data_IF_084411742332
#
_entry.id   IF_084411742332
#
_cell.length_a   1.000
_cell.length_b   1.000
_cell.length_c   1.000
_cell.angle_alpha   90.00
_cell.angle_beta   90.00
_cell.angle_gamma   90.00
#
_symmetry.space_group_name_H-M   'P 1'
#
loop_
_entity.id
_entity.type
_entity.pdbx_description
1 polymer ?
#
# COMPACT_ATOMS: atom_id res chain seq x y z
N UNK A 1 24.87 6.69 3.49
CA UNK A 1 25.72 6.62 4.88
C UNK A 1 23.96 6.06 5.31
N UNK A 2 23.84 4.94 6.04
CA UNK A 2 22.98 3.90 6.51
C UNK A 2 22.59 5.19 7.61
N UNK A 3 21.69 5.13 8.20
CA UNK A 3 21.31 5.47 9.62
C UNK A 3 20.23 4.23 10.13
N UNK A 4 20.24 4.34 11.82
CA UNK A 4 19.80 3.25 12.18
C UNK A 4 18.34 4.21 12.29
N UNK A 5 17.07 2.95 12.25
CA UNK A 5 15.78 3.71 12.57
C UNK A 5 14.56 2.90 13.41
N UNK A 6 13.54 3.35 13.83
CA UNK A 6 13.05 2.32 14.64
C UNK A 6 11.98 1.93 13.64
N UNK A 7 11.65 0.54 14.64
CA UNK A 7 10.55 0.32 13.24
C UNK A 7 8.83 0.97 13.28
N UNK A 8 8.67 1.52 14.07
CA UNK A 8 7.05 2.62 13.81
C UNK A 8 7.15 3.36 13.14
N UNK A 9 8.50 4.54 13.02
CA UNK A 9 9.07 5.47 12.22
C UNK A 9 9.32 4.35 11.12
N UNK A 10 9.24 3.44 10.82
CA UNK A 10 9.50 3.01 8.81
C UNK A 10 8.06 2.67 8.77
N UNK A 11 7.38 1.99 9.51
CA UNK A 11 5.52 2.05 9.32
C UNK A 11 5.05 3.19 9.21
N UNK A 12 5.02 3.85 9.84
CA UNK A 12 4.30 5.12 9.63
C UNK A 12 5.18 5.93 8.73
N UNK A 13 6.14 5.93 8.15
CA UNK A 13 6.35 6.42 6.94
C UNK A 13 5.93 6.03 5.91
N UNK A 14 5.54 4.88 5.77
CA UNK A 14 5.19 4.07 4.59
C UNK A 14 3.20 4.92 4.94
N UNK A 15 3.05 4.29 5.80
CA UNK A 15 1.56 5.16 6.21
C UNK A 15 1.11 6.65 5.20
N UNK A 16 2.23 7.27 5.84
CA UNK A 16 2.35 8.49 5.20
C UNK A 16 2.41 8.72 3.93
N UNK A 17 3.59 8.06 2.99
CA UNK A 17 3.24 7.49 1.69
C UNK A 17 1.66 6.85 1.19
N UNK A 18 1.05 6.36 1.63
CA UNK A 18 -0.16 5.97 1.39
C UNK A 18 -1.10 7.15 1.30
N UNK A 19 -1.02 7.80 2.40
CA UNK A 19 -1.37 9.01 2.61
C UNK A 19 -1.29 10.08 1.49
N UNK A 20 -0.02 10.13 1.29
CA UNK A 20 0.53 11.50 0.14
C UNK A 20 0.18 11.18 -1.21
N UNK A 21 0.01 9.70 -1.68
CA UNK A 21 -0.47 9.35 -3.09
C UNK A 21 -1.95 9.49 -2.94
N UNK A 22 -2.57 9.76 -2.13
CA UNK A 22 -4.39 9.77 -2.13
C UNK A 22 -4.60 8.04 -1.88
N UNK A 23 -4.20 7.09 -1.83
CA UNK A 23 -4.74 5.73 -2.14
C UNK A 23 -5.79 5.28 -0.60
N UNK A 24 -5.56 6.29 0.48
CA UNK A 24 -6.67 6.11 1.26
C UNK A 24 -7.80 6.45 0.34
N UNK A 25 -8.29 7.21 -0.78
CA UNK A 25 -9.50 7.01 -0.81
C UNK A 25 -9.80 6.16 -1.82
N UNK A 26 -8.78 5.20 -2.52
CA UNK A 26 -8.85 4.05 -3.50
C UNK A 26 -9.03 3.00 -2.22
N UNK A 27 -8.79 2.82 -1.23
CA UNK A 27 -9.01 2.01 -0.41
C UNK A 27 -10.83 2.16 -0.01
N UNK A 28 -11.04 3.30 0.46
CA UNK A 28 -12.56 3.15 0.80
C UNK A 28 -13.49 3.06 -0.33
N UNK A 29 -13.08 2.88 -1.65
CA UNK A 29 -13.97 2.96 -2.84
C UNK A 29 -13.96 0.50 -2.77
N UNK A 30 -12.53 0.09 -2.56
CA UNK A 30 -12.48 -1.12 -2.51
C UNK A 30 -13.11 -1.53 -1.04
N UNK A 31 -13.05 -1.45 -0.06
CA UNK A 31 -13.91 -1.36 1.31
C UNK A 31 -15.45 -1.27 1.17
N UNK A 32 -16.22 -0.09 0.90
CA UNK A 32 -17.58 -0.01 0.02
C UNK A 32 -18.16 -0.78 -0.73
N UNK A 33 -17.13 -1.31 -1.80
CA UNK A 33 -17.73 -2.71 -3.01
C UNK A 33 -17.61 -4.26 -2.02
N UNK A 34 -17.20 -4.57 -0.79
CA UNK A 34 -17.21 -5.42 -0.26
C UNK A 34 -15.79 -6.12 -0.95
N UNK A 35 -14.95 -5.71 -1.19
CA UNK A 35 -13.75 -5.97 -2.34
C UNK A 35 -12.14 -5.51 -1.59
N UNK A 36 -12.23 -5.27 -0.21
CA UNK A 36 -10.82 -5.29 0.48
C UNK A 36 -10.11 -6.12 0.40
N UNK A 37 -8.96 -5.75 0.16
CA UNK A 37 -7.95 -7.04 0.65
C UNK A 37 -7.79 -7.56 1.89
N UNK A 38 -8.35 -6.76 2.66
CA UNK A 38 -8.67 -7.19 3.95
C UNK A 38 -10.33 -7.14 4.40
N UNK A 39 -11.11 -7.07 3.67
CA UNK A 39 -12.61 -7.21 3.54
C UNK A 39 -12.42 -8.84 4.34
N UNK A 40 -13.16 -8.65 5.71
CA UNK A 40 -13.62 -9.53 6.77
C UNK A 40 -12.47 -10.28 7.36
N UNK A 41 -11.03 -10.12 7.51
CA UNK A 41 -10.00 -9.41 7.86
C UNK A 41 -9.90 -9.48 9.38
N UNK A 42 -9.93 -10.32 10.58
CA UNK A 42 -9.76 -9.84 11.99
C UNK A 42 -8.74 -8.87 12.33
N UNK A 43 -7.79 -8.93 11.63
CA UNK A 43 -6.55 -7.88 11.61
C UNK A 43 -6.53 -6.89 10.88
N UNK A 44 -7.73 -6.34 10.30
CA UNK A 44 -8.17 -5.37 9.90
C UNK A 44 -8.51 -3.97 10.75
N UNK A 45 -7.62 -2.66 10.57
CA UNK A 45 -7.88 -1.88 11.41
C UNK A 45 -8.50 -0.49 10.27
N UNK A 46 -9.42 0.02 10.65
CA UNK A 46 -9.94 1.19 9.94
C UNK A 46 -9.58 2.47 9.90
N UNK A 47 -8.67 3.17 8.84
CA UNK A 47 -7.62 3.92 8.61
C UNK A 47 -6.44 3.55 9.02
N UNK A 48 -5.91 2.73 9.53
CA UNK A 48 -4.82 1.76 10.00
C UNK A 48 -4.41 1.20 9.07
N UNK A 49 -5.20 0.06 8.41
CA UNK A 49 -4.47 -0.79 7.75
C UNK A 49 -4.00 -2.27 8.58
N UNK A 50 -3.37 -3.41 7.91
CA UNK A 50 -3.12 -4.43 8.86
C UNK A 50 -2.75 -4.60 10.02
N UNK A 51 -3.26 -5.00 10.92
CA UNK A 51 -2.18 -5.03 12.59
C UNK A 51 -1.33 -6.42 12.86
N UNK A 52 -0.72 -7.42 11.69
CA UNK A 52 -0.15 -7.81 11.69
C UNK A 52 1.26 -7.91 10.27
N UNK A 53 0.65 -7.04 9.71
CA UNK A 53 2.03 -6.46 8.61
C UNK A 53 2.42 -5.51 8.45
N UNK A 54 3.70 -4.90 7.85
CA UNK A 54 4.07 -3.80 7.84
C UNK A 54 3.54 -3.01 6.81
N UNK A 55 3.64 -1.92 6.34
CA UNK A 55 2.90 -1.34 4.97
C UNK A 55 3.47 -1.40 3.50
N UNK A 56 4.83 -2.82 3.76
CA UNK A 56 5.40 -3.01 2.30
C UNK A 56 4.90 -3.70 1.08
N UNK A 57 3.63 -4.53 1.64
CA UNK A 57 2.88 -4.80 0.76
C UNK A 57 2.10 -4.45 0.02
N UNK A 58 1.92 -4.27 -0.98
CA UNK A 58 0.83 -3.53 -1.96
C UNK A 58 -0.37 -4.75 -2.39
N UNK A 59 -1.56 -4.25 -2.44
CA UNK A 59 -2.55 -5.44 -3.39
C UNK A 59 -2.43 -4.84 -4.58
N UNK A 60 -3.28 -5.38 -5.57
CA UNK A 60 -2.63 -5.48 -7.11
C UNK A 60 -3.56 -3.74 -7.46
N UNK A 61 -4.20 -3.66 -6.64
CA UNK A 61 -4.97 -1.93 -7.13
C UNK A 61 -3.47 -0.85 -6.25
N UNK A 62 -3.12 -1.24 -5.32
CA UNK A 62 -2.32 -0.56 -4.76
C UNK A 62 -0.73 -0.34 -5.79
N UNK A 63 -0.50 -1.72 -6.08
CA UNK A 63 0.60 -1.66 -7.18
C UNK A 63 0.35 -1.00 -8.40
N UNK A 64 -0.98 -0.84 -8.99
CA UNK A 64 -0.81 -0.80 -10.39
C UNK A 64 -0.84 1.36 -9.77
N UNK A 65 -1.74 1.69 -8.96
CA UNK A 65 -0.94 3.30 -8.25
C UNK A 65 -0.06 3.44 -7.93
N UNK A 66 0.68 2.89 -7.42
CA UNK A 66 2.00 2.91 -7.52
C UNK A 66 3.32 2.91 -9.09
N UNK A 67 2.46 2.10 -9.58
CA UNK A 67 3.05 2.21 -11.00
C UNK A 67 2.85 3.30 -11.69
N UNK A 68 1.63 3.94 -11.52
CA UNK A 68 0.80 4.91 -12.48
C UNK A 68 1.93 6.24 -11.90
N UNK A 69 2.22 6.22 -10.76
CA UNK A 69 3.07 7.17 -10.50
C UNK A 69 4.47 7.38 -10.43
N UNK A 70 5.13 6.32 -10.97
CA UNK A 70 6.43 6.45 -11.30
C UNK A 70 7.22 5.83 -9.71
N UNK A 71 6.39 5.55 -8.75
CA UNK A 71 6.85 5.19 -7.12
C UNK A 71 7.27 3.44 -7.08
N UNK A 72 6.64 2.96 -7.72
CA UNK A 72 6.79 1.37 -7.67
C UNK A 72 8.05 0.80 -7.43
N UNK A 73 8.96 1.17 -7.74
CA UNK A 73 10.25 0.32 -8.28
C UNK A 73 11.06 0.73 -7.35
N UNK A 74 10.94 2.93 -6.23
CA UNK A 74 11.51 3.11 -5.21
C UNK A 74 11.08 2.55 -4.44
N UNK A 75 9.46 2.24 -3.76
CA UNK A 75 8.92 1.29 -2.58
C UNK A 75 9.13 0.47 -2.72
N UNK A 76 9.59 -0.93 -3.67
CA UNK A 76 10.17 -1.71 -4.16
C UNK A 76 12.36 -2.22 -3.19
N UNK A 77 12.49 -0.72 -3.52
CA UNK A 77 13.49 -0.42 -3.24
C UNK A 77 13.95 -0.45 -1.76
N UNK A 78 13.10 0.38 -1.30
CA UNK A 78 12.97 0.99 0.21
C UNK A 78 12.57 -0.17 1.12
N UNK A 79 12.11 -1.14 0.92
CA UNK A 79 11.20 -2.30 1.37
C UNK A 79 12.23 -3.31 1.12
N UNK A 80 13.28 -3.58 0.00
CA UNK A 80 14.28 -4.87 0.10
C UNK A 80 15.36 -4.44 1.17
N UNK A 81 15.43 -3.13 1.93
CA UNK A 81 16.68 -2.93 2.57
C UNK A 81 16.03 -3.84 4.10
N UNK A 82 14.34 -3.74 4.51
CA UNK A 82 13.69 -3.55 6.13
C UNK A 82 13.62 -5.37 6.01
N UNK A 83 14.21 -6.01 6.40
CA UNK A 83 14.22 -7.60 6.99
C UNK A 83 12.81 -7.99 7.98
N UNK A 84 12.76 -9.40 7.68
CA UNK A 84 11.63 -9.03 8.46
C UNK A 84 9.96 -9.13 7.70
N UNK A 85 10.12 -8.85 6.58
CA UNK A 85 8.57 -9.01 6.09
C UNK A 85 8.36 -10.39 5.55
N UNK A 86 7.25 -10.76 6.02
CA UNK A 86 6.84 -12.43 5.78
C UNK A 86 5.21 -11.86 5.78
N UNK A 87 4.80 -12.63 5.00
CA UNK A 87 3.39 -13.04 4.43
C UNK A 87 2.22 -13.01 5.77
N UNK A 88 2.11 -11.80 6.35
CA UNK A 88 1.07 -11.80 7.32
C UNK A 88 1.44 -12.07 8.82
N UNK A 89 3.00 -11.77 8.58
CA UNK A 89 3.80 -11.55 10.41
C UNK A 89 4.67 -10.61 9.94
N UNK A 90 4.76 -9.84 10.61
CA UNK A 90 5.84 -8.96 10.92
C UNK A 90 6.50 -9.23 12.09
N UNK A 91 7.78 -9.98 11.36
CA UNK A 91 8.87 -9.70 12.08
C UNK A 91 10.10 -8.85 12.35
N UNK A 92 9.90 -7.72 11.57
CA UNK A 92 11.02 -6.84 11.56
C UNK A 92 11.63 -6.12 12.63
N UNK A 93 12.97 -6.30 13.27
CA UNK A 93 13.33 -5.96 14.07
C UNK A 93 13.29 -4.47 14.82
N UNK A 94 12.83 -4.37 15.85
CA UNK A 94 13.26 -2.78 16.94
C UNK A 94 13.47 -1.94 16.04
N UNK A 95 14.42 -2.49 15.72
CA UNK A 95 15.85 -1.15 15.08
C UNK A 95 16.12 -2.02 14.11
N UNK A 96 16.14 -0.67 12.40
CA UNK A 96 16.97 -1.03 11.28
C UNK A 96 17.65 -0.63 10.59
N UNK A 97 18.41 -0.42 9.91
CA UNK A 97 19.37 -0.22 9.35
C UNK A 97 19.06 0.53 7.64
N UNK A 98 18.80 1.75 7.15
CA UNK A 98 17.85 1.77 5.80
C UNK A 98 18.70 2.85 5.80
N UNK A 99 18.87 3.30 4.02
CA UNK A 99 19.97 3.97 3.31
C UNK A 99 19.26 5.31 3.66
N UNK A 100 18.28 5.22 3.29
CA UNK A 100 17.04 7.02 3.09
C UNK A 100 15.43 6.15 3.10
N UNK A 101 15.14 7.16 3.72
CA UNK A 101 13.47 7.49 2.92
C UNK A 101 13.29 7.95 1.88
N UNK A 102 11.72 7.33 1.37
CA UNK A 102 11.37 8.26 0.32
C UNK A 102 10.73 9.40 0.41
N UNK A 103 11.08 10.44 -0.54
CA UNK A 103 10.92 11.71 -0.07
C UNK A 103 9.28 12.33 -0.56
N UNK A 104 8.58 11.84 0.25
CA UNK A 104 6.79 12.42 0.79
C UNK A 104 6.65 13.78 -0.13
N UNK A 105 7.47 15.06 -0.13
CA UNK A 105 7.24 16.64 -0.65
C UNK A 105 7.24 16.15 -1.69
N UNK A 106 7.19 15.41 -2.59
CA UNK A 106 6.90 15.90 -4.23
C UNK A 106 5.61 14.53 -4.40
N UNK A 107 5.30 13.71 -3.62
CA UNK A 107 4.26 13.27 -3.92
C UNK A 107 2.77 14.00 -3.86
N UNK A 108 1.60 13.44 -4.81
CA UNK A 108 0.41 14.76 -4.98
C UNK A 108 -0.86 12.85 -4.93
N UNK A 109 -1.67 13.58 -4.56
CA UNK A 109 -3.03 12.79 -4.05
C UNK A 109 -3.83 12.45 -5.46
N UNK A 110 -3.75 13.52 -6.09
CA UNK A 110 -4.53 13.52 -7.13
C UNK A 110 -4.56 12.21 -7.54
N UNK A 111 -3.65 11.45 -8.02
CA UNK A 111 -3.77 10.00 -8.78
C UNK A 111 -4.18 9.37 -8.34
N UNK A 112 -4.92 9.14 -6.75
CA UNK A 112 -5.11 8.28 -5.97
C UNK A 112 -6.84 8.62 -5.96
N UNK A 113 -6.67 9.77 -5.94
CA UNK A 113 -7.71 10.62 -6.02
C UNK A 113 -8.64 10.02 -7.60
N UNK A 114 -8.40 10.32 -8.74
CA UNK A 114 -8.72 10.22 -10.12
C UNK A 114 -8.69 8.57 -10.04
N UNK A 115 -7.89 7.51 -9.54
CA UNK A 115 -8.15 6.22 -9.64
C UNK A 115 -9.54 5.97 -8.88
N UNK A 116 -9.97 6.16 -7.50
CA UNK A 116 -10.81 5.71 -6.36
C UNK A 116 -12.64 6.33 -7.37
N UNK A 117 -12.25 7.81 -8.09
CA UNK A 117 -13.21 7.90 -8.98
C UNK A 117 -13.51 7.02 -10.14
N UNK A 118 -12.55 6.55 -10.85
CA UNK A 118 -12.81 5.70 -11.81
C UNK A 118 -13.21 3.82 -11.38
N UNK A 119 -12.28 3.59 -9.92
CA UNK A 119 -13.21 2.31 -9.46
C UNK A 119 -14.50 2.84 -9.14
N UNK A 120 -15.10 3.98 -8.53
CA UNK A 120 -16.56 4.38 -8.03
C UNK A 120 -17.34 3.96 -9.62
N UNK A 121 -17.18 4.51 -11.11
CA UNK A 121 -17.80 4.40 -11.70
C UNK A 121 -18.04 2.89 -12.56
N UNK A 122 -16.92 2.21 -12.17
CA UNK A 122 -16.66 0.34 -12.41
C UNK A 122 -17.40 -0.04 -11.75
N UNK A 123 -17.56 0.18 -10.59
CA UNK A 123 -18.38 -0.24 -9.44
C UNK A 123 -19.98 -0.28 -9.62
N UNK A 124 -19.99 0.99 -10.12
CA UNK A 124 -21.44 1.27 -10.55
C UNK A 124 -21.96 0.93 -12.14
N UNK A 125 -21.27 0.62 -12.69
CA UNK A 125 -21.42 -0.37 -13.79
C UNK A 125 -21.58 -2.15 -13.65
N UNK A 126 -21.30 -2.21 -12.24
CA UNK A 126 -21.56 -3.90 -12.09
C UNK A 126 -20.07 -4.65 -12.07
N UNK A 127 -19.01 -3.34 -11.82
CA UNK A 127 -17.05 -4.00 -11.95
C UNK A 127 -17.29 -4.82 -10.65
N UNK A 128 -16.31 -5.79 -10.67
CA UNK A 128 -16.08 -6.24 -9.61
C UNK A 128 -14.66 -6.48 -8.95
N UNK A 129 -14.40 -5.39 -8.31
CA UNK A 129 -13.22 -4.95 -7.88
C UNK A 129 -11.96 -5.99 -7.12
N UNK A 130 -13.10 -7.07 -6.82
CA UNK A 130 -11.94 -8.10 -5.95
C UNK A 130 -11.44 -9.22 -7.49
N UNK A 131 -12.29 -8.81 -8.63
CA UNK A 131 -11.60 -9.65 -9.43
C UNK A 131 -10.12 -8.24 -10.40
N UNK A 132 -10.42 -7.44 -10.31
CA UNK A 132 -9.56 -6.06 -11.25
C UNK A 132 -8.22 -6.95 -10.57
N UNK A 133 -8.77 -6.49 -8.55
CA UNK A 133 -7.50 -6.26 -7.61
C UNK A 133 -6.48 -8.19 -8.06
N UNK A 134 -7.62 -9.05 -8.08
CA UNK A 134 -6.86 -10.33 -8.57
C UNK A 134 -5.81 -10.68 -9.49
N UNK A 135 -6.28 -9.49 -10.88
CA UNK A 135 -5.79 -9.51 -11.88
C UNK A 135 -4.81 -8.85 -12.51
N UNK A 136 -4.53 -7.73 -11.33
CA UNK A 136 -3.71 -6.51 -11.52
C UNK A 136 -2.59 -7.33 -10.10
N UNK A 137 -3.06 -8.62 -9.56
CA UNK A 137 -1.65 -8.89 -8.81
C UNK A 137 -1.02 -9.53 -9.48
N UNK A 138 -1.20 -10.26 -10.59
CA UNK A 138 -0.43 -11.03 -11.26
C UNK A 138 0.98 -10.50 -12.04
N UNK A 139 0.73 -8.99 -12.56
CA UNK A 139 1.50 -7.84 -12.58
C UNK A 139 2.04 -6.98 -11.64
N UNK A 140 1.58 -7.07 -10.34
CA UNK A 140 2.08 -5.87 -9.90
C UNK A 140 2.18 -6.39 -8.41
N UNK A 141 1.82 -7.92 -8.26
CA UNK A 141 2.11 -8.33 -6.53
C UNK A 141 3.98 -8.89 -6.72
N UNK A 142 4.77 -8.71 -6.22
CA UNK A 142 5.58 -9.39 -6.34
C UNK A 142 5.41 -11.15 -5.09
N UNK A 143 4.73 -11.54 -5.04
CA UNK A 143 4.31 -12.51 -4.10
C UNK A 143 2.49 -13.28 -4.45
#
# INVERSE_FOLDING_TARGET
MSSEVKKEDIIQHGIEIFHSIGAHHVCKVCIKSGHSCCFSCQHLQDGVGCQKRNTAWLCGIQGFLFDQIGLLDEWNRFWSEIPGQMFRRDITPDKVRITSFIDTKKLDSRAGELLAERLKSYVQQGGNVGELDRHLRKTYSKY
#
